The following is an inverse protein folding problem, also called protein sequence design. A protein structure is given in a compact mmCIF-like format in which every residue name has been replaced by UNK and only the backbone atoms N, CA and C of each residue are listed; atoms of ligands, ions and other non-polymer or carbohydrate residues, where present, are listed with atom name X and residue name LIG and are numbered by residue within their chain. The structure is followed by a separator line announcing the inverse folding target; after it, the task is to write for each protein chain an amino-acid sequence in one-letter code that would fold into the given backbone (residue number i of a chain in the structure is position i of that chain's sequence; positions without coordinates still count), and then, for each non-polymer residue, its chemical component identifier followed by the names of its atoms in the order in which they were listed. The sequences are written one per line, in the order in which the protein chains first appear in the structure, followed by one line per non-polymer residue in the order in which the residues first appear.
data_IF_097684667112
#
_entry.id   IF_097684667112
#
_cell.length_a   1.000
_cell.length_b   1.000
_cell.length_c   1.000
_cell.angle_alpha   90.00
_cell.angle_beta   90.00
_cell.angle_gamma   90.00
#
_symmetry.space_group_name_H-M   'P 1'
#
loop_
_entity.id
_entity.type
_entity.pdbx_description
1 polymer ?
#
# COMPACT_ATOMS: atom_id res chain seq x y z
N UNK A 1 20.10 -1.41 48.65
CA UNK A 1 20.86 -2.92 47.84
C UNK A 1 20.04 -2.59 46.68
N UNK A 2 21.61 -1.96 45.32
CA UNK A 2 20.52 -2.28 44.33
C UNK A 2 21.52 -3.14 43.48
N UNK A 3 20.09 -3.78 43.22
CA UNK A 3 20.08 -5.20 42.53
C UNK A 3 20.58 -4.90 40.78
N UNK A 4 21.71 -5.46 40.62
CA UNK A 4 22.23 -5.22 39.15
C UNK A 4 21.31 -6.46 38.25
N UNK A 5 20.54 -5.91 37.79
CA UNK A 5 19.78 -6.41 36.73
C UNK A 5 20.80 -6.88 35.47
N UNK A 6 21.29 -8.31 35.84
CA UNK A 6 22.21 -8.68 34.39
C UNK A 6 21.23 -8.90 33.18
N UNK A 7 22.37 -7.86 31.97
CA UNK A 7 20.78 -7.90 30.68
C UNK A 7 21.23 -9.72 30.61
N UNK A 8 19.73 -9.88 29.70
CA UNK A 8 19.35 -11.25 29.63
C UNK A 8 20.62 -11.15 28.39
N UNK A 9 21.13 -12.52 28.23
CA UNK A 9 22.42 -13.15 27.43
C UNK A 9 21.87 -12.74 25.62
N UNK A 10 22.14 -11.86 25.29
CA UNK A 10 22.07 -11.50 24.10
C UNK A 10 22.71 -12.17 22.85
N UNK A 11 22.07 -13.29 22.21
CA UNK A 11 22.61 -13.67 21.18
C UNK A 11 22.44 -12.78 19.86
N UNK A 12 23.41 -12.97 18.93
CA UNK A 12 23.41 -11.97 18.06
C UNK A 12 24.52 -13.10 16.88
N UNK A 13 23.65 -13.02 15.70
CA UNK A 13 24.59 -13.48 14.43
C UNK A 13 24.15 -12.51 13.03
N UNK A 14 25.38 -12.72 12.87
CA UNK A 14 25.77 -11.56 11.58
C UNK A 14 26.16 -12.31 10.21
N UNK A 15 25.28 -11.71 8.86
CA UNK A 15 25.90 -12.28 7.64
C UNK A 15 26.13 -10.61 6.60
N UNK A 16 27.11 -11.47 5.87
CA UNK A 16 27.72 -10.06 5.05
C UNK A 16 27.72 -10.71 3.16
N UNK A 17 27.57 -9.86 2.13
CA UNK A 17 27.76 -10.19 1.06
C UNK A 17 28.34 -9.76 -0.23
N UNK A 18 29.24 -9.93 -0.44
CA UNK A 18 29.73 -8.96 -1.73
C UNK A 18 28.82 -8.66 -3.40
N UNK A 19 27.33 -9.37 -3.29
CA UNK A 19 26.69 -9.64 -4.50
C UNK A 19 26.07 -7.81 -4.19
N UNK A 20 25.53 -7.61 -5.13
CA UNK A 20 24.67 -6.11 -5.35
C UNK A 20 23.26 -6.65 -5.05
N UNK A 21 22.66 -6.14 -4.23
CA UNK A 21 21.39 -5.43 -3.76
C UNK A 21 20.47 -4.88 -4.60
N UNK A 22 19.41 -5.01 -5.48
CA UNK A 22 18.65 -4.29 -5.93
C UNK A 22 17.00 -4.41 -5.05
N UNK A 23 16.86 -5.80 -4.16
CA UNK A 23 15.66 -5.67 -3.06
C UNK A 23 16.17 -6.40 -1.99
N UNK A 24 14.77 -5.75 -1.06
CA UNK A 24 14.90 -6.85 -0.03
C UNK A 24 13.31 -7.90 0.40
N UNK A 25 13.37 -8.92 0.44
CA UNK A 25 12.53 -9.52 0.98
C UNK A 25 12.97 -10.26 2.35
N UNK A 26 11.97 -10.13 3.67
CA UNK A 26 12.08 -10.20 5.09
C UNK A 26 10.40 -11.26 5.20
N UNK A 27 10.69 -12.53 5.45
CA UNK A 27 9.94 -13.19 5.82
C UNK A 27 9.64 -13.88 7.11
N UNK A 28 9.75 -12.79 8.49
CA UNK A 28 9.95 -13.64 9.69
C UNK A 28 8.85 -12.24 10.68
N UNK A 29 8.64 -12.15 11.86
CA UNK A 29 8.24 -11.26 12.46
C UNK A 29 9.01 -10.14 13.16
N UNK A 30 8.31 -9.05 14.27
CA UNK A 30 9.62 -8.60 14.83
C UNK A 30 10.13 -7.23 14.22
N UNK A 31 11.16 -6.50 14.63
CA UNK A 31 11.53 -4.97 14.31
C UNK A 31 12.48 -5.37 13.00
N UNK A 32 12.38 -4.62 12.23
CA UNK A 32 13.62 -4.37 11.37
C UNK A 32 13.80 -3.04 11.03
N UNK A 33 15.20 -2.62 10.75
CA UNK A 33 15.73 -1.10 9.99
C UNK A 33 16.57 -1.70 8.94
N UNK A 34 16.19 -1.21 7.37
CA UNK A 34 16.94 -0.94 6.84
C UNK A 34 17.47 0.27 6.78
N UNK A 35 18.85 0.35 6.63
CA UNK A 35 19.86 1.35 6.92
C UNK A 35 20.82 1.14 5.39
N UNK A 36 21.43 2.44 4.85
CA UNK A 36 21.80 2.87 4.17
C UNK A 36 23.69 3.50 4.36
N UNK A 37 24.44 2.71 4.26
CA UNK A 37 26.04 2.98 3.91
C UNK A 37 26.60 3.16 3.02
N UNK A 38 26.99 3.89 2.35
CA UNK A 38 27.64 3.95 0.83
C UNK A 38 29.56 3.07 1.38
N UNK A 39 29.62 3.56 2.49
CA UNK A 39 31.31 3.41 2.82
C UNK A 39 30.97 1.81 3.45
N UNK A 40 29.95 0.88 3.50
CA UNK A 40 30.36 -0.39 3.55
C UNK A 40 30.94 -1.07 2.63
N UNK A 41 32.01 -2.23 2.83
CA UNK A 41 32.63 -2.56 2.31
C UNK A 41 32.10 -4.12 2.12
N UNK A 42 30.91 -4.61 2.15
CA UNK A 42 30.07 -5.51 1.95
C UNK A 42 28.82 -4.59 1.06
N UNK A 43 28.56 -5.57 -0.05
CA UNK A 43 26.93 -4.88 -0.96
C UNK A 43 26.06 -4.98 0.19
N UNK A 44 25.93 -5.73 1.47
CA UNK A 44 25.01 -5.99 2.57
C UNK A 44 25.73 -6.54 3.57
N UNK A 45 24.40 -5.83 4.67
CA UNK A 45 25.11 -6.56 6.01
C UNK A 45 23.90 -6.51 6.69
N UNK A 46 23.63 -7.98 7.51
CA UNK A 46 21.98 -8.05 8.35
C UNK A 46 22.94 -8.40 9.33
N UNK A 47 22.57 -8.02 10.70
CA UNK A 47 22.70 -8.61 11.57
C UNK A 47 21.65 -8.29 13.01
N UNK A 48 21.31 -9.66 13.75
CA UNK A 48 19.93 -9.91 14.20
C UNK A 48 20.72 -10.66 15.42
N UNK A 49 19.65 -9.78 16.48
CA UNK A 49 20.22 -9.78 18.15
C UNK A 49 18.18 -10.13 18.24
N UNK A 50 18.67 -11.06 19.87
CA UNK A 50 17.65 -12.06 20.11
C UNK A 50 18.36 -11.91 21.59
N UNK A 51 17.27 -12.47 22.29
CA UNK A 51 17.45 -12.57 23.99
C UNK A 51 17.39 -14.38 24.04
N UNK A 52 16.66 -14.84 22.45
CA UNK A 52 16.73 -16.62 22.13
C UNK A 52 17.81 -17.46 21.40
N UNK A 53 18.77 -18.00 21.60
CA UNK A 53 19.28 -18.67 20.80
C UNK A 53 18.21 -19.58 19.69
N UNK A 54 17.37 -20.35 19.91
CA UNK A 54 16.52 -20.85 18.99
C UNK A 54 15.68 -19.97 17.85
N UNK A 55 15.42 -18.56 18.67
CA UNK A 55 15.37 -17.87 17.95
C UNK A 55 16.47 -17.29 16.18
N UNK A 56 17.43 -17.38 16.87
CA UNK A 56 18.66 -16.77 16.09
C UNK A 56 18.74 -18.06 15.48
N UNK A 57 18.44 -19.01 15.45
CA UNK A 57 19.10 -20.31 14.89
C UNK A 57 18.40 -20.54 13.58
N UNK A 58 17.18 -19.93 13.58
CA UNK A 58 16.09 -20.34 12.26
C UNK A 58 16.62 -19.32 11.51
N UNK A 59 16.76 -18.72 11.12
CA UNK A 59 17.53 -17.74 10.84
C UNK A 59 18.10 -18.24 8.98
N UNK A 60 17.60 -17.79 8.23
CA UNK A 60 18.20 -18.40 6.60
C UNK A 60 18.52 -16.94 6.26
N UNK A 61 19.88 -16.48 5.30
CA UNK A 61 19.93 -15.56 4.65
C UNK A 61 20.87 -15.97 3.38
N UNK A 62 20.09 -15.55 1.88
CA UNK A 62 21.00 -15.76 0.84
C UNK A 62 20.53 -14.67 0.40
N UNK A 63 22.00 -13.83 -1.17
CA UNK A 63 21.61 -12.96 -1.98
C UNK A 63 21.34 -13.96 -3.10
N UNK A 64 20.18 -13.96 -4.04
CA UNK A 64 19.68 -14.61 -4.85
C UNK A 64 19.06 -13.49 -6.10
N UNK A 65 18.98 -14.09 -7.31
CA UNK A 65 18.25 -13.45 -8.34
C UNK A 65 17.51 -14.02 -8.59
N UNK A 66 16.15 -12.92 -8.88
CA UNK A 66 14.77 -13.42 -9.07
C UNK A 66 14.96 -13.82 -10.56
N UNK A 67 13.68 -14.87 -10.71
CA UNK A 67 13.93 -15.29 -12.38
C UNK A 67 12.63 -14.54 -13.14
N UNK A 68 12.97 -13.94 -14.18
CA UNK A 68 11.92 -13.06 -14.49
C UNK A 68 11.51 -12.03 -13.70
N UNK A 69 10.13 -11.68 -13.93
CA UNK A 69 9.31 -10.07 -12.65
C UNK A 69 8.49 -10.73 -11.66
N UNK A 70 8.94 -11.98 -11.22
CA UNK A 70 8.43 -12.66 -9.58
C UNK A 70 9.46 -13.19 -8.88
N UNK A 71 9.53 -13.43 -7.66
CA UNK A 71 9.80 -13.72 -6.65
C UNK A 71 8.93 -14.62 -6.11
N UNK A 72 9.03 -15.58 -5.16
CA UNK A 72 8.53 -16.46 -4.17
C UNK A 72 8.95 -16.26 -2.75
N UNK A 73 7.09 -15.54 -2.23
CA UNK A 73 7.25 -15.34 -0.48
C UNK A 73 6.50 -16.85 0.06
N UNK A 74 6.37 -16.74 1.50
CA UNK A 74 5.89 -17.65 2.15
C UNK A 74 5.85 -19.40 1.31
N UNK A 75 4.15 -19.65 1.32
CA UNK A 75 3.95 -21.31 0.62
C UNK A 75 3.77 -21.13 -0.99
N UNK A 76 5.32 -20.18 -1.73
CA UNK A 76 5.38 -20.36 -2.74
C UNK A 76 4.27 -19.65 -3.54
N UNK A 77 3.96 -18.40 -3.26
CA UNK A 77 3.18 -17.06 -3.28
C UNK A 77 4.18 -16.44 -4.17
N UNK A 78 3.68 -15.76 -5.43
CA UNK A 78 4.47 -14.89 -6.30
C UNK A 78 4.12 -13.73 -5.94
N UNK A 79 5.00 -13.23 -6.02
CA UNK A 79 5.36 -11.32 -5.72
C UNK A 79 5.82 -11.09 -6.97
N UNK A 80 5.25 -10.09 -8.09
CA UNK A 80 5.71 -9.06 -8.82
C UNK A 80 6.97 -8.54 -8.18
N UNK A 81 7.35 -8.19 -9.36
CA UNK A 81 9.12 -7.38 -8.97
C UNK A 81 8.83 -5.92 -10.14
N UNK A 82 9.57 -4.70 -9.79
CA UNK A 82 9.48 -3.99 -10.91
C UNK A 82 9.98 -3.71 -12.61
N UNK A 83 10.73 -4.82 -12.38
CA UNK A 83 11.91 -5.01 -13.12
C UNK A 83 12.37 -6.64 -13.18
N UNK A 84 12.39 -7.77 -13.98
CA UNK A 84 12.68 -8.83 -14.19
C UNK A 84 14.64 -9.17 -14.15
N UNK A 85 14.64 -10.18 -13.42
CA UNK A 85 15.98 -9.90 -13.17
C UNK A 85 16.96 -9.57 -11.91
N UNK A 86 16.24 -8.95 -11.14
CA UNK A 86 16.87 -8.27 -10.02
C UNK A 86 17.64 -8.87 -9.08
N UNK A 87 18.53 -8.36 -8.61
CA UNK A 87 19.51 -9.58 -7.25
C UNK A 87 18.51 -9.03 -6.01
N UNK A 88 18.26 -9.78 -5.02
CA UNK A 88 17.98 -9.43 -3.85
C UNK A 88 18.05 -10.28 -2.52
N UNK A 89 18.14 -9.21 -1.69
CA UNK A 89 18.46 -10.04 -0.29
C UNK A 89 17.47 -10.59 0.30
N UNK A 90 17.37 -12.06 0.60
CA UNK A 90 16.31 -12.72 1.35
C UNK A 90 16.59 -13.11 2.41
N UNK A 91 15.87 -12.82 3.31
CA UNK A 91 15.88 -13.52 5.08
C UNK A 91 14.53 -13.87 5.65
N UNK A 92 14.42 -14.47 5.80
CA UNK A 92 13.68 -16.15 5.97
C UNK A 92 13.98 -16.23 7.56
N UNK A 93 12.91 -17.41 7.85
CA UNK A 93 13.05 -18.38 9.02
C UNK A 93 12.60 -19.41 8.36
N UNK A 94 13.62 -20.50 8.21
CA UNK A 94 13.54 -22.24 8.12
C UNK A 94 14.07 -23.48 8.97
N UNK A 95 12.96 -24.65 8.66
CA UNK A 95 13.74 -25.44 9.37
C UNK A 95 13.29 -26.78 9.23
N UNK A 96 14.14 -27.69 9.02
CA UNK A 96 13.68 -29.19 8.79
C UNK A 96 12.84 -29.84 9.16
N UNK A 97 12.21 -29.49 10.44
CA UNK A 97 10.90 -29.84 11.47
C UNK A 97 10.33 -29.33 12.23
N UNK A 98 9.62 -29.11 12.80
CA UNK A 98 8.49 -28.50 13.30
C UNK A 98 9.38 -27.97 14.13
N UNK A 99 8.99 -26.30 14.71
CA UNK A 99 9.48 -25.88 14.92
C UNK A 99 9.03 -24.16 15.88
N UNK A 100 9.05 -24.35 16.92
CA UNK A 100 8.55 -23.40 18.03
C UNK A 100 9.67 -22.31 18.48
N UNK A 101 9.87 -21.08 18.45
CA UNK A 101 10.73 -20.32 19.00
C UNK A 101 10.21 -19.17 19.58
N UNK A 102 10.30 -18.71 20.94
CA UNK A 102 10.31 -17.08 21.35
C UNK A 102 10.92 -16.49 21.78
N UNK A 103 11.52 -15.13 21.81
CA UNK A 103 12.20 -14.45 22.48
C UNK A 103 11.90 -12.74 22.02
N UNK A 104 13.21 -12.14 22.16
CA UNK A 104 12.76 -10.52 21.55
C UNK A 104 13.86 -10.72 20.21
N UNK A 105 13.10 -9.64 19.07
CA UNK A 105 13.75 -10.05 17.37
C UNK A 105 13.98 -8.08 17.36
N UNK A 106 15.56 -7.91 17.38
CA UNK A 106 15.87 -6.84 16.46
C UNK A 106 16.46 -7.18 15.55
N UNK A 107 16.69 -6.39 14.17
CA UNK A 107 17.29 -7.03 12.97
C UNK A 107 17.61 -5.55 12.50
N UNK A 108 18.72 -5.44 12.06
CA UNK A 108 19.70 -4.34 11.35
C UNK A 108 19.39 -5.12 10.01
N UNK A 109 19.62 -4.31 8.98
CA UNK A 109 20.06 -4.45 7.46
C UNK A 109 20.77 -3.29 7.49
N UNK A 110 21.84 -3.36 6.62
CA UNK A 110 22.74 -2.08 6.15
C UNK A 110 23.04 -2.54 4.57
N UNK A 111 22.67 -1.91 3.43
CA UNK A 111 23.22 -1.57 2.05
C UNK A 111 23.87 -1.23 1.88
N UNK A 112 24.42 -1.41 1.12
CA UNK A 112 25.81 -0.31 0.35
C UNK A 112 25.29 0.72 -0.35
N UNK A 113 24.21 0.35 -1.69
CA UNK A 113 23.77 1.08 -2.13
C UNK A 113 21.86 1.12 -1.79
N UNK A 114 21.34 2.38 -1.98
CA UNK A 114 20.08 2.50 -1.85
C UNK A 114 19.14 1.32 -3.31
N UNK A 115 18.06 0.40 -2.39
CA UNK A 115 17.16 -0.37 -3.19
C UNK A 115 15.97 -0.18 -3.67
N UNK A 116 15.54 -0.82 -4.78
CA UNK A 116 14.40 -0.48 -5.72
C UNK A 116 13.00 -0.67 -5.45
N UNK A 117 13.32 -2.15 -4.12
CA UNK A 117 11.54 -2.41 -3.40
C UNK A 117 12.32 -3.14 -2.04
N UNK A 118 10.96 -3.31 -0.99
CA UNK A 118 11.29 -3.76 0.12
C UNK A 118 9.83 -4.82 0.17
N UNK A 119 9.52 -6.16 0.61
CA UNK A 119 8.81 -6.56 0.76
C UNK A 119 8.86 -7.33 2.11
N UNK A 120 7.96 -7.65 3.04
CA UNK A 120 8.14 -7.22 4.32
C UNK A 120 6.74 -7.94 4.55
N UNK A 121 7.27 -9.12 6.19
CA UNK A 121 5.92 -9.67 6.65
C UNK A 121 6.52 -9.34 8.46
N UNK A 122 7.58 -8.25 8.63
CA UNK A 122 7.58 -7.59 9.82
C UNK A 122 7.67 -5.81 9.81
N UNK A 123 7.80 -5.60 10.86
CA UNK A 123 7.62 -4.16 11.11
C UNK A 123 9.01 -3.50 10.97
N UNK A 124 8.88 -3.01 9.83
CA UNK A 124 10.07 -2.58 9.40
C UNK A 124 10.16 -0.67 9.16
N UNK A 125 10.97 -0.25 9.35
CA UNK A 125 11.67 0.63 9.23
C UNK A 125 12.84 0.94 7.71
N UNK A 126 12.53 1.59 6.55
CA UNK A 126 13.19 1.71 5.58
C UNK A 126 13.79 3.14 6.27
N UNK A 127 14.59 3.52 6.62
CA UNK A 127 15.56 4.82 6.96
C UNK A 127 15.99 6.03 5.61
N UNK A 128 15.56 6.92 6.13
CA UNK A 128 15.61 8.38 5.16
C UNK A 128 17.08 7.30 4.11
N UNK A 129 16.98 7.50 2.73
CA UNK A 129 18.53 7.33 1.96
C UNK A 129 18.62 6.02 1.93
N UNK A 130 17.81 4.76 2.73
CA UNK A 130 17.65 3.41 2.00
C UNK A 130 17.30 3.54 0.35
N UNK A 131 16.31 3.89 0.06
CA UNK A 131 15.51 3.97 -1.11
C UNK A 131 16.29 4.41 -2.51
N UNK A 132 16.02 3.77 -3.41
CA UNK A 132 16.61 4.65 -4.57
C UNK A 132 15.65 5.79 -5.03
N UNK A 133 16.07 7.28 -5.52
CA UNK A 133 15.67 8.53 -5.91
C UNK A 133 16.23 8.79 -7.36
N UNK A 134 15.32 9.02 -8.02
CA UNK A 134 15.60 9.47 -9.50
C UNK A 134 14.50 9.48 -10.55
N UNK A 135 13.90 10.45 -11.32
CA UNK A 135 13.15 10.01 -12.32
C UNK A 135 12.62 9.23 -12.92
N UNK A 136 14.12 8.40 -13.09
CA UNK A 136 13.73 6.96 -13.56
C UNK A 136 14.00 5.64 -13.00
N UNK A 137 14.06 6.00 -11.67
CA UNK A 137 13.53 4.81 -10.86
C UNK A 137 12.38 4.56 -9.91
N UNK A 138 12.32 3.13 -9.89
CA UNK A 138 11.13 2.61 -9.39
C UNK A 138 11.21 2.26 -8.07
N UNK A 139 10.20 2.42 -7.08
CA UNK A 139 9.98 2.10 -5.80
C UNK A 139 8.80 1.10 -5.80
N UNK A 140 9.19 -0.02 -5.18
CA UNK A 140 7.74 -0.49 -4.52
C UNK A 140 8.42 -1.31 -3.33
N UNK A 141 6.78 -0.95 -2.30
CA UNK A 141 6.95 -1.25 -1.35
C UNK A 141 5.37 -2.18 -0.82
N UNK A 142 5.61 -3.32 -0.57
CA UNK A 142 4.87 -4.18 -0.64
C UNK A 142 5.04 -4.72 1.55
N UNK A 143 3.74 -4.94 2.54
CA UNK A 143 3.78 -5.39 3.39
C UNK A 143 2.62 -6.71 3.27
N UNK A 144 3.36 -8.04 3.39
CA UNK A 144 2.82 -9.41 3.14
C UNK A 144 1.86 -9.85 4.12
N UNK A 145 1.84 -9.45 5.35
CA UNK A 145 1.88 -10.01 6.82
C UNK A 145 1.29 -8.82 7.65
N UNK A 146 0.97 -9.08 8.68
CA UNK A 146 0.86 -7.93 9.64
C UNK A 146 1.89 -6.35 10.12
N UNK A 147 3.12 -7.06 9.68
CA UNK A 147 4.20 -6.07 10.09
C UNK A 147 3.67 -4.82 9.41
N UNK A 148 4.26 -3.52 9.64
CA UNK A 148 4.18 -2.24 9.53
C UNK A 148 5.07 -1.81 8.92
N UNK A 149 5.31 -1.56 7.78
CA UNK A 149 6.47 -0.62 7.04
C UNK A 149 5.94 0.79 7.03
N UNK A 150 7.03 1.80 7.52
CA UNK A 150 7.38 3.14 7.40
C UNK A 150 8.44 3.70 6.79
N UNK A 151 8.62 4.63 5.69
CA UNK A 151 9.70 4.92 5.49
C UNK A 151 9.26 6.88 5.48
N UNK A 152 10.28 7.25 6.03
CA UNK A 152 10.17 8.83 5.95
C UNK A 152 11.69 9.81 5.13
N UNK A 153 11.48 10.44 4.06
CA UNK A 153 12.32 10.67 3.15
C UNK A 153 12.66 12.27 3.68
N UNK A 154 13.62 12.38 4.22
CA UNK A 154 14.04 14.29 4.69
C UNK A 154 14.32 14.79 3.73
N UNK A 155 14.29 14.30 2.60
CA UNK A 155 14.83 15.48 1.05
C UNK A 155 13.42 14.55 0.08
N UNK A 156 13.77 15.82 -0.92
CA UNK A 156 12.87 16.04 -2.27
C UNK A 156 13.08 14.69 -2.94
N UNK A 157 11.49 13.96 -2.52
CA UNK A 157 11.30 12.34 -3.52
C UNK A 157 10.99 12.75 -5.20
N UNK A 158 12.34 12.26 -6.25
CA UNK A 158 11.83 11.97 -7.33
C UNK A 158 11.53 10.82 -7.97
N UNK A 159 11.21 9.85 -8.65
CA UNK A 159 10.68 8.97 -9.37
C UNK A 159 10.13 8.66 -10.42
N UNK A 160 10.29 7.32 -11.06
CA UNK A 160 9.79 7.13 -12.14
C UNK A 160 7.87 6.74 -11.98
N UNK A 161 8.13 5.68 -10.94
CA UNK A 161 6.86 5.01 -9.96
C UNK A 161 7.17 4.71 -8.73
N UNK A 162 6.03 4.87 -8.18
CA UNK A 162 6.03 4.22 -6.78
C UNK A 162 5.37 3.47 -6.37
N UNK A 163 4.84 1.96 -6.46
CA UNK A 163 4.17 0.91 -5.66
C UNK A 163 3.82 1.18 -4.52
N UNK A 164 2.82 1.22 -3.70
CA UNK A 164 2.50 0.90 -2.25
C UNK A 164 1.40 -0.18 -2.15
N UNK A 165 1.25 -1.57 -1.44
CA UNK A 165 0.99 -1.98 -1.51
C UNK A 165 0.89 -2.90 0.00
N UNK A 166 -0.22 -3.39 0.32
CA UNK A 166 -0.67 -4.26 1.09
C UNK A 166 -1.66 -5.45 0.79
N UNK A 167 -1.17 -6.65 1.50
CA UNK A 167 -1.47 -8.30 1.70
C UNK A 167 -2.04 -8.52 2.22
N UNK A 168 -2.08 -8.05 3.43
CA UNK A 168 -2.03 -8.82 5.01
C UNK A 168 -2.36 -7.18 5.77
N UNK A 169 -2.77 -7.39 7.16
CA UNK A 169 -3.29 -6.32 8.25
C UNK A 169 -2.24 -5.38 8.75
N UNK A 170 -0.64 -5.69 7.78
CA UNK A 170 -0.08 -3.99 8.27
C UNK A 170 -0.15 -3.37 7.27
N UNK A 171 0.25 -2.33 7.76
CA UNK A 171 0.08 -0.56 7.60
C UNK A 171 1.58 -0.29 6.68
N UNK A 172 1.62 0.11 5.35
CA UNK A 172 2.68 1.05 4.57
C UNK A 172 2.22 2.44 4.91
N UNK A 173 3.86 2.84 4.95
CA UNK A 173 3.51 4.63 5.62
C UNK A 173 4.83 5.15 4.39
N UNK A 174 4.32 5.55 3.64
CA UNK A 174 5.77 6.90 3.16
C UNK A 174 5.48 7.97 2.96
N UNK A 175 6.12 8.76 3.34
CA UNK A 175 6.04 9.73 4.03
C UNK A 175 7.38 11.15 3.42
N UNK A 176 7.27 11.87 2.40
CA UNK A 176 8.08 12.75 2.26
C UNK A 176 8.06 13.98 2.94
N UNK A 177 9.03 14.57 3.29
CA UNK A 177 8.92 15.65 4.60
C UNK A 177 8.78 17.06 3.79
N UNK A 178 9.03 16.94 2.64
CA UNK A 178 9.13 18.11 1.55
C UNK A 178 8.14 17.41 0.38
N UNK A 179 8.98 17.62 -0.75
CA UNK A 179 8.08 17.24 -2.29
C UNK A 179 8.09 15.97 -2.37
N UNK A 180 7.19 15.60 -3.13
CA UNK A 180 6.62 14.22 -3.94
C UNK A 180 6.92 14.43 -5.28
N UNK A 181 7.85 13.69 -5.94
CA UNK A 181 7.24 14.42 -7.98
C UNK A 181 7.79 12.63 -8.18
N UNK A 182 6.62 12.37 -9.09
CA UNK A 182 6.82 11.12 -10.06
C UNK A 182 6.43 11.52 -11.31
N UNK A 183 7.66 10.81 -12.79
CA UNK A 183 7.33 11.13 -14.07
C UNK A 183 6.43 10.43 -14.73
N UNK A 184 6.25 9.21 -14.21
CA UNK A 184 5.33 8.43 -14.85
C UNK A 184 3.95 7.53 -13.92
N UNK A 185 4.38 7.59 -12.79
CA UNK A 185 3.05 7.72 -12.17
C UNK A 185 3.00 6.67 -10.27
N UNK A 186 1.85 6.69 -9.35
CA UNK A 186 2.17 5.95 -8.31
C UNK A 186 0.61 4.92 -8.62
N UNK A 187 1.02 3.87 -7.95
CA UNK A 187 0.11 2.60 -7.65
C UNK A 187 -0.09 2.36 -6.17
N UNK A 188 -1.40 2.79 -5.40
CA UNK A 188 -1.92 2.03 -4.47
C UNK A 188 -2.47 1.03 -4.26
N UNK A 189 -2.05 -0.18 -3.53
CA UNK A 189 -2.42 -1.57 -3.91
C UNK A 189 -2.81 -2.14 -2.98
N UNK A 190 -4.08 -2.63 -2.27
CA UNK A 190 -4.71 -2.89 -1.14
C UNK A 190 -5.37 -4.27 -1.25
N UNK A 191 -4.67 -5.29 -1.26
CA UNK A 191 -5.87 -6.49 -0.83
C UNK A 191 -5.98 -7.27 0.01
N UNK A 192 -5.50 -6.95 1.32
CA UNK A 192 -5.91 -7.10 2.81
C UNK A 192 -6.57 -6.37 3.64
N UNK A 193 -6.65 -6.47 4.72
CA UNK A 193 -7.48 -5.18 5.55
C UNK A 193 -6.24 -3.73 5.96
N UNK A 194 -5.33 -4.16 5.46
CA UNK A 194 -4.07 -3.25 6.22
C UNK A 194 -4.33 -1.74 5.61
N UNK A 195 -3.39 -0.86 5.55
CA UNK A 195 -3.90 0.40 5.31
C UNK A 195 -2.30 0.72 4.32
N UNK A 196 -2.40 1.72 3.04
CA UNK A 196 -1.69 2.73 2.94
C UNK A 196 -1.89 3.85 2.43
N UNK A 197 -0.36 4.18 3.03
CA UNK A 197 -0.54 6.05 3.16
C UNK A 197 0.48 7.07 2.64
N UNK A 198 0.31 7.47 1.88
CA UNK A 198 1.28 8.46 1.21
C UNK A 198 1.20 9.93 1.59
N UNK A 199 2.00 10.55 1.77
CA UNK A 199 2.47 12.28 2.62
C UNK A 199 3.21 12.50 2.01
N UNK A 200 3.44 13.77 1.47
CA UNK A 200 4.02 15.24 1.57
C UNK A 200 4.35 16.07 2.70
N UNK A 201 5.37 16.90 2.62
CA UNK A 201 5.03 18.01 3.65
C UNK A 201 4.80 19.50 3.32
N UNK A 202 5.36 19.48 1.14
CA UNK A 202 4.43 20.54 0.87
C UNK A 202 3.64 20.06 -0.35
N UNK A 203 4.32 19.71 -1.28
CA UNK A 203 3.96 18.99 -2.41
C UNK A 203 4.17 17.56 -2.78
N UNK A 204 2.75 16.94 -4.11
CA UNK A 204 2.62 15.80 -4.10
C UNK A 204 2.27 15.97 -5.77
N UNK A 205 3.44 15.98 -6.43
CA UNK A 205 3.04 16.31 -7.91
C UNK A 205 3.09 14.80 -8.66
N UNK A 206 2.03 14.18 -9.43
CA UNK A 206 1.85 12.48 -9.68
C UNK A 206 1.16 12.55 -11.00
N UNK A 207 1.74 12.58 -12.38
CA UNK A 207 0.81 12.43 -13.62
C UNK A 207 -0.25 11.84 -13.52
N UNK A 208 -0.32 10.30 -13.15
CA UNK A 208 -1.31 8.85 -12.94
C UNK A 208 -1.05 8.74 -11.41
N UNK A 209 -2.72 8.57 -11.00
CA UNK A 209 -2.53 8.08 -9.58
C UNK A 209 -3.27 6.93 -9.54
N UNK A 210 -3.01 5.94 -9.27
CA UNK A 210 -4.19 4.73 -9.57
C UNK A 210 -4.17 4.57 -8.25
N UNK A 211 -5.24 3.97 -7.26
CA UNK A 211 -5.90 3.57 -6.36
C UNK A 211 -6.56 1.86 -6.84
N UNK A 212 -5.91 1.29 -6.01
CA UNK A 212 -7.01 -0.68 -6.33
C UNK A 212 -7.18 -0.62 -4.81
N UNK A 213 -8.69 -1.54 -4.62
CA UNK A 213 -8.89 -2.08 -3.40
C UNK A 213 -9.56 -2.56 -3.34
N UNK A 214 -9.25 -4.18 -3.25
CA UNK A 214 -9.90 -5.28 -3.41
C UNK A 214 -10.47 -5.63 -1.93
N UNK A 215 -9.84 -5.08 -1.26
CA UNK A 215 -9.95 -6.08 0.58
C UNK A 215 -10.32 -5.01 1.48
N UNK A 216 -10.47 -5.27 2.61
CA UNK A 216 -11.41 -4.35 3.45
C UNK A 216 -10.29 -3.18 4.12
N UNK A 217 -9.54 -2.69 3.65
CA UNK A 217 -8.21 -1.92 3.86
C UNK A 217 -8.62 -0.31 3.46
N UNK A 218 -8.14 0.72 4.21
CA UNK A 218 -7.72 1.81 3.53
C UNK A 218 -6.94 2.47 2.87
N UNK A 219 -6.77 3.84 2.23
CA UNK A 219 -5.78 4.61 1.89
C UNK A 219 -5.77 5.78 2.05
N UNK A 220 -4.70 6.34 2.34
CA UNK A 220 -4.83 7.45 2.45
C UNK A 220 -3.94 8.33 1.59
N UNK A 221 -3.88 9.71 1.06
CA UNK A 221 -3.25 10.34 -0.22
C UNK A 221 -3.17 11.77 0.60
N UNK A 222 -1.87 12.22 1.06
CA UNK A 222 -2.21 13.67 2.08
C UNK A 222 -0.66 14.73 1.58
N UNK A 223 -1.47 15.91 1.98
CA UNK A 223 -0.18 17.07 1.66
C UNK A 223 -1.12 17.94 2.49
N UNK A 224 -0.29 19.16 3.12
CA UNK A 224 -0.30 19.74 4.09
C UNK A 224 -0.38 21.32 2.76
N UNK A 225 0.41 21.05 1.27
CA UNK A 225 0.16 22.12 0.32
C UNK A 225 -0.88 21.26 -0.89
N UNK A 226 0.07 21.04 -1.60
CA UNK A 226 -0.39 21.21 -3.04
C UNK A 226 -0.20 19.86 -3.30
N UNK A 227 -1.55 19.39 -3.78
CA UNK A 227 -1.71 17.52 -4.81
C UNK A 227 -1.85 17.96 -6.18
N UNK A 228 -0.91 18.33 -7.11
CA UNK A 228 -1.29 18.11 -8.41
C UNK A 228 -1.21 16.63 -9.34
N UNK A 229 -2.22 16.55 -9.80
CA UNK A 229 -2.43 15.00 -11.39
C UNK A 229 -2.77 15.54 -12.23
N UNK A 230 -2.47 15.09 -13.52
CA UNK A 230 -3.53 14.72 -14.88
C UNK A 230 -4.32 13.83 -14.29
N UNK A 231 -4.34 12.74 -13.67
CA UNK A 231 -5.23 11.63 -13.75
C UNK A 231 -5.72 10.74 -12.67
N UNK A 232 -6.65 10.82 -11.86
CA UNK A 232 -6.66 10.23 -10.74
C UNK A 232 -7.80 8.89 -11.24
N UNK A 233 -7.22 7.69 -10.91
CA UNK A 233 -8.28 6.80 -10.83
C UNK A 233 -8.73 5.97 -9.80
N UNK A 234 -9.86 5.56 -9.15
CA UNK A 234 -9.99 5.04 -7.99
C UNK A 234 -10.80 3.55 -8.52
N UNK A 235 -10.29 2.56 -8.04
CA UNK A 235 -11.20 1.10 -8.44
C UNK A 235 -11.06 0.63 -6.94
N UNK A 236 -11.99 0.95 -6.52
CA UNK A 236 -13.03 0.30 -5.09
C UNK A 236 -13.96 -0.92 -5.11
N UNK A 237 -13.37 -2.15 -5.04
CA UNK A 237 -14.14 -3.93 -5.15
C UNK A 237 -14.22 -3.84 -4.25
N UNK A 238 -13.97 -3.77 -2.81
CA UNK A 238 -13.83 -3.72 -1.21
C UNK A 238 -15.04 -3.12 -0.52
N UNK A 239 -15.00 -3.38 0.98
CA UNK A 239 -16.15 -2.44 1.61
C UNK A 239 -14.47 -1.85 2.37
N UNK A 240 -13.62 -0.95 1.69
CA UNK A 240 -12.30 -0.07 2.07
C UNK A 240 -12.98 1.19 1.99
N UNK A 241 -12.39 2.28 2.16
CA UNK A 241 -12.26 3.43 2.31
C UNK A 241 -10.59 4.03 1.36
N UNK A 242 -11.26 5.32 0.59
CA UNK A 242 -10.13 5.44 0.13
C UNK A 242 -10.36 7.22 -0.20
N UNK A 243 -9.21 7.92 0.48
CA UNK A 243 -9.16 9.52 1.06
C UNK A 243 -8.30 10.50 0.54
N UNK A 244 -8.53 11.18 -0.13
CA UNK A 244 -7.85 12.19 -0.99
C UNK A 244 -7.57 13.42 -0.18
N UNK A 245 -7.31 13.89 0.83
CA UNK A 245 -7.10 15.02 1.33
C UNK A 245 -5.54 16.33 1.11
N UNK A 246 -5.57 16.69 0.24
CA UNK A 246 -4.47 17.52 0.24
C UNK A 246 -4.92 19.00 0.85
N UNK A 247 -4.30 19.86 1.35
CA UNK A 247 -4.66 21.45 1.07
C UNK A 247 -5.62 21.46 0.22
N UNK A 248 -4.60 21.78 -1.13
CA UNK A 248 -5.32 22.30 -2.13
C UNK A 248 -4.90 21.01 -3.07
N UNK A 249 -5.56 20.69 -3.69
CA UNK A 249 -5.99 19.53 -5.00
C UNK A 249 -6.42 20.09 -6.07
N UNK A 250 -5.84 19.66 -7.24
CA UNK A 250 -6.23 19.57 -8.93
C UNK A 250 -5.56 18.39 -9.24
N UNK A 251 -6.73 18.48 -10.44
CA UNK A 251 -6.59 16.91 -11.77
C UNK A 251 -7.26 17.11 -12.94
N UNK A 252 -6.99 17.15 -14.07
CA UNK A 252 -7.17 17.05 -14.70
C UNK A 252 -8.71 16.14 -15.06
N UNK A 253 -8.40 14.87 -14.89
CA UNK A 253 -9.11 13.77 -15.08
C UNK A 253 -9.71 12.96 -13.29
N UNK A 254 -10.58 12.26 -12.96
CA UNK A 254 -11.25 12.26 -11.74
C UNK A 254 -11.72 10.55 -12.33
N UNK A 255 -11.62 9.68 -11.86
CA UNK A 255 -12.35 8.18 -12.64
C UNK A 255 -12.16 7.45 -11.55
N UNK A 256 -13.31 7.31 -10.63
CA UNK A 256 -13.70 6.26 -9.63
C UNK A 256 -14.64 5.60 -10.22
N UNK A 257 -14.59 3.97 -9.81
CA UNK A 257 -15.40 2.70 -9.99
C UNK A 257 -15.37 1.88 -8.84
N UNK A 258 -16.68 2.05 -7.68
CA UNK A 258 -17.49 1.42 -6.38
C UNK A 258 -17.98 0.30 -6.68
N UNK A 259 -17.46 -0.50 -6.47
CA UNK A 259 -18.47 -1.51 -5.97
C UNK A 259 -18.21 -2.21 -4.69
N UNK A 260 -19.71 -2.60 -4.07
CA UNK A 260 -20.07 -2.86 -2.65
C UNK A 260 -19.90 -1.61 -1.80
N UNK A 261 -19.66 -1.47 -0.34
CA UNK A 261 -20.00 -0.65 -0.07
C UNK A 261 -19.13 -0.02 0.88
N UNK A 262 -17.58 0.41 0.20
CA UNK A 262 -17.05 0.86 0.89
C UNK A 262 -17.24 2.62 0.20
N UNK A 263 -16.19 3.67 0.52
CA UNK A 263 -16.57 4.66 0.24
C UNK A 263 -14.94 5.65 -0.32
N UNK A 264 -15.62 6.75 -0.95
CA UNK A 264 -14.40 7.67 -1.95
C UNK A 264 -14.38 9.03 -1.29
N UNK A 265 -13.21 9.05 -0.87
CA UNK A 265 -13.15 11.04 -0.75
C UNK A 265 -12.71 11.49 -1.91
N UNK A 266 -12.43 12.12 -2.22
CA UNK A 266 -12.48 13.27 -3.17
C UNK A 266 -12.74 14.37 -3.62
N UNK A 267 -13.40 14.82 -2.34
CA UNK A 267 -13.94 16.33 -2.42
C UNK A 267 -13.07 17.64 -1.95
N UNK A 268 -11.84 17.19 -1.56
CA UNK A 268 -10.70 18.14 -1.70
C UNK A 268 -9.79 18.58 -2.84
N UNK A 269 -10.30 17.19 -3.54
CA UNK A 269 -9.42 17.70 -5.03
C UNK A 269 -10.02 18.13 -6.09
N UNK A 270 -9.95 19.47 -6.62
CA UNK A 270 -10.90 19.72 -7.88
C UNK A 270 -10.45 19.12 -9.26
N UNK A 271 -11.16 18.59 -9.47
CA UNK A 271 -11.16 17.91 -10.95
C UNK A 271 -11.89 18.73 -12.39
N UNK A 272 -10.83 18.96 -13.52
CA UNK A 272 -11.59 19.18 -14.69
C UNK A 272 -12.80 18.52 -15.08
N UNK A 273 -12.31 16.83 -15.19
CA UNK A 273 -13.46 16.27 -15.30
C UNK A 273 -13.75 14.75 -14.65
N UNK A 274 -15.17 14.65 -14.24
CA UNK A 274 -15.15 13.20 -13.35
C UNK A 274 -16.53 12.50 -13.77
N UNK A 275 -15.62 11.08 -13.91
CA UNK A 275 -16.71 10.41 -13.94
C UNK A 275 -16.48 8.81 -12.85
N UNK A 276 -17.96 8.81 -12.86
CA UNK A 276 -18.04 8.18 -11.68
C UNK A 276 -18.89 6.79 -11.36
N UNK A 277 -18.69 5.80 -11.21
CA UNK A 277 -19.82 4.39 -11.61
C UNK A 277 -19.70 4.18 -10.07
N UNK A 278 -20.69 3.18 -9.52
CA UNK A 278 -21.06 3.06 -8.00
C UNK A 278 -21.60 1.93 -8.74
N UNK A 279 -21.61 0.76 -7.73
CA UNK A 279 -22.58 -0.70 -7.90
C UNK A 279 -22.60 -1.00 -6.48
N UNK A 280 -23.69 -0.85 -5.76
CA UNK A 280 -23.93 -1.44 -4.55
C UNK A 280 -24.25 -0.12 -3.59
N UNK A 281 -23.85 0.12 -2.08
CA UNK A 281 -24.27 0.73 -1.12
C UNK A 281 -22.99 2.02 -0.69
N UNK A 282 -22.01 1.86 -1.68
CA UNK A 282 -20.87 2.66 -1.06
C UNK A 282 -21.64 4.32 -1.61
N UNK A 283 -20.59 4.75 -0.53
CA UNK A 283 -20.89 6.43 -1.19
C UNK A 283 -19.33 7.17 -1.84
N UNK A 284 -19.79 8.39 -2.45
CA UNK A 284 -18.29 8.75 -3.30
C UNK A 284 -18.94 10.45 -3.18
N UNK A 285 -17.67 11.04 -3.08
CA UNK A 285 -17.55 12.23 -2.77
C UNK A 285 -16.50 12.94 -3.31
N UNK A 286 -16.85 13.70 -4.74
CA UNK A 286 -16.19 14.35 -5.48
C UNK A 286 -16.28 16.05 -5.49
N UNK A 287 -15.45 16.87 -6.01
CA UNK A 287 -15.35 18.13 -6.43
C UNK A 287 -15.12 18.28 -8.18
N UNK A 288 -15.68 18.91 -9.06
CA UNK A 288 -15.49 19.05 -9.89
C UNK A 288 -15.91 20.07 -10.61
N UNK A 289 -15.35 20.89 -11.70
CA UNK A 289 -15.44 22.02 -12.28
C UNK A 289 -16.43 21.97 -13.59
N UNK A 290 -16.21 21.09 -14.41
CA UNK A 290 -16.88 21.31 -16.00
C UNK A 290 -17.64 20.01 -16.23
N UNK A 291 -17.68 18.57 -16.26
CA UNK A 291 -18.22 17.57 -16.58
C UNK A 291 -18.00 16.43 -15.29
N UNK A 292 -19.57 16.31 -14.66
CA UNK A 292 -19.78 14.97 -14.17
C UNK A 292 -20.49 14.14 -14.78
N UNK A 293 -19.56 12.99 -14.61
CA UNK A 293 -20.69 12.13 -15.22
C UNK A 293 -20.83 10.61 -14.39
N UNK A 294 -22.19 10.41 -14.01
CA UNK A 294 -22.01 9.51 -13.23
C UNK A 294 -22.92 8.11 -13.50
N UNK A 295 -22.75 6.79 -13.15
CA UNK A 295 -23.48 6.04 -13.80
C UNK A 295 -24.00 5.38 -11.80
N UNK A 296 -25.09 4.78 -11.29
CA UNK A 296 -25.15 4.79 -9.83
C UNK A 296 -26.31 3.64 -10.05
N UNK A 297 -25.83 2.27 -9.90
CA UNK A 297 -26.53 1.20 -10.07
C UNK A 297 -26.92 0.53 -8.40
N UNK A 298 -27.90 1.15 -7.56
CA UNK A 298 -28.03 0.05 -6.18
C UNK A 298 -28.49 1.84 -5.63
N UNK A 299 -28.12 1.03 -4.31
CA UNK A 299 -28.57 1.71 -3.23
C UNK A 299 -27.22 2.72 -2.75
N UNK A 300 -26.47 3.01 -3.26
CA UNK A 300 -24.99 4.13 -3.49
C UNK A 300 -25.11 5.61 -3.75
N UNK A 301 -24.29 6.30 -2.73
CA UNK A 301 -24.57 7.84 -3.46
C UNK A 301 -23.52 8.59 -4.04
N UNK A 302 -23.71 9.23 -4.62
CA UNK A 302 -22.58 10.38 -5.31
C UNK A 302 -22.58 11.59 -5.15
N UNK A 303 -21.75 12.45 -4.18
CA UNK A 303 -22.14 13.37 -4.12
C UNK A 303 -21.10 14.99 -4.49
N UNK A 304 -21.24 15.77 -4.63
CA UNK A 304 -20.38 16.91 -5.43
C UNK A 304 -20.69 18.08 -4.24
N UNK A 305 -19.10 18.17 -3.98
CA UNK A 305 -18.64 19.56 -2.79
C UNK A 305 -18.35 20.55 -3.79
N UNK A 306 -19.11 21.65 -2.91
CA UNK A 306 -18.71 22.90 -3.03
C UNK A 306 -19.31 23.77 -4.52
N UNK A 307 -19.67 24.97 -3.99
CA UNK A 307 -20.75 25.49 -4.82
C UNK A 307 -19.88 26.65 -5.53
N UNK A 308 -18.72 26.69 -5.34
CA UNK A 308 -17.53 27.74 -6.31
C UNK A 308 -17.41 27.84 -7.93
N UNK A 309 -18.19 26.06 -7.82
CA UNK A 309 -18.63 26.05 -9.79
C UNK A 309 -19.17 24.71 -9.28
N UNK A 310 -20.48 24.86 -9.70
CA UNK A 310 -21.10 23.80 -9.98
C UNK A 310 -21.07 23.27 -11.11
N UNK A 311 -20.72 21.53 -11.20
CA UNK A 311 -20.21 21.53 -12.93
C UNK A 311 -21.22 21.38 -13.76
N UNK A 312 -20.76 22.02 -14.92
CA UNK A 312 -21.61 22.74 -16.12
C UNK A 312 -22.40 22.10 -16.66
N UNK A 313 -21.83 20.76 -16.31
CA UNK A 313 -22.33 19.27 -16.86
C UNK A 313 -23.12 18.41 -16.22
N UNK A 314 -24.11 18.00 -15.58
CA UNK A 314 -24.65 16.56 -14.75
C UNK A 314 -25.60 15.59 -16.03
N UNK A 315 -24.91 14.31 -15.19
CA UNK A 315 -25.94 13.40 -16.01
C UNK A 315 -27.11 13.74 -15.63
N UNK A 316 -28.35 13.37 -16.93
CA UNK A 316 -29.61 13.78 -16.54
C UNK A 316 -29.86 11.99 -15.19
N UNK A 317 -30.87 12.24 -14.59
CA UNK A 317 -31.78 11.28 -14.01
C UNK A 317 -32.34 10.29 -14.77
N UNK A 318 -32.02 9.00 -15.22
CA UNK A 318 -33.45 8.05 -15.88
C UNK A 318 -34.19 7.67 -15.06
N UNK A 319 -35.26 7.79 -15.84
CA UNK A 319 -36.60 7.48 -15.22
C UNK A 319 -38.02 7.89 -15.95
N UNK A 320 -38.75 6.79 -16.13
CA UNK A 320 -40.35 7.40 -16.48
C UNK A 320 -40.62 7.22 -14.70
N UNK A 321 -42.34 8.37 -15.03
CA UNK A 321 -42.80 9.03 -13.91
C UNK A 321 -42.74 7.72 -12.69
N UNK A 322 -42.37 6.47 -12.66
CA UNK A 322 -42.59 5.69 -11.69
C UNK A 322 -41.53 5.47 -10.78
N UNK A 323 -40.34 5.41 -11.86
CA UNK A 323 -38.93 4.91 -11.31
C UNK A 323 -37.94 6.07 -11.34
N UNK A 324 -37.46 6.81 -10.66
CA UNK A 324 -36.14 7.77 -10.98
C UNK A 324 -35.27 6.85 -10.66
N UNK A 325 -34.13 6.85 -11.24
CA UNK A 325 -32.63 6.65 -10.85
C UNK A 325 -32.31 7.65 -10.00
N UNK A 326 -30.90 7.21 -8.65
CA UNK A 326 -30.27 7.96 -7.98
C UNK A 326 -29.31 8.68 -9.07
N UNK A 327 -29.40 9.91 -8.69
CA UNK A 327 -28.55 10.88 -9.31
C UNK A 327 -27.65 12.03 -8.46
N UNK A 328 -26.58 12.57 -9.23
CA UNK A 328 -25.61 13.02 -7.61
C UNK A 328 -26.12 14.41 -7.05
N UNK A 329 -25.90 14.13 -6.19
CA UNK A 329 -26.55 15.54 -5.04
C UNK A 329 -25.12 16.40 -4.56
N UNK A 330 -25.92 17.55 -4.67
CA UNK A 330 -24.91 18.68 -4.63
C UNK A 330 -25.31 18.41 -2.45
N UNK A 331 -23.28 19.25 -1.99
CA UNK A 331 -23.31 18.70 -0.68
C UNK A 331 -22.22 20.02 -0.59
N UNK A 332 -23.01 20.59 1.16
CA UNK A 332 -21.55 21.68 1.55
C UNK A 332 -20.59 20.75 2.67
N UNK A 333 -20.66 19.33 2.32
CA UNK A 333 -19.90 18.67 3.49
C UNK A 333 -19.04 18.10 2.85
N UNK A 334 -17.37 18.20 3.09
CA UNK A 334 -16.65 17.79 2.29
C UNK A 334 -16.07 16.09 3.39
N UNK A 335 -16.73 15.43 3.55
CA UNK A 335 -16.19 14.33 4.15
C UNK A 335 -14.75 13.44 3.92
N UNK A 336 -14.01 13.34 4.41
CA UNK A 336 -12.63 12.77 4.51
C UNK A 336 -12.16 12.05 5.80
N UNK A 337 -11.56 11.18 5.68
CA UNK A 337 -10.84 10.44 6.38
C UNK A 337 -9.59 10.69 7.00
N UNK A 338 -8.97 11.12 7.79
CA UNK A 338 -7.74 11.38 8.72
C UNK A 338 -6.63 10.23 8.68
N UNK A 339 -5.92 10.44 8.62
CA UNK A 339 -4.53 9.67 8.53
C UNK A 339 -3.56 10.25 9.59
N UNK A 340 -3.59 9.59 11.01
CA UNK A 340 -2.53 9.88 11.86
C UNK A 340 -1.84 9.33 11.32
N UNK A 341 -0.51 10.02 10.88
CA UNK A 341 1.22 9.59 10.99
C UNK A 341 1.50 8.84 11.89
N UNK A 342 1.97 7.42 11.92
CA UNK A 342 2.66 6.84 13.17
C UNK A 342 4.87 7.28 12.72
N UNK A 343 4.49 7.82 14.06
CA UNK A 343 6.00 8.36 14.14
C UNK A 343 7.17 6.91 14.08
N UNK A 344 8.07 7.39 13.34
CA UNK A 344 9.06 6.02 13.04
C UNK A 344 9.54 5.52 14.44
N UNK A 345 8.97 4.37 14.44
CA UNK A 345 9.43 3.39 15.59
C UNK A 345 10.78 3.05 16.22
N UNK A 346 10.80 3.50 17.30
CA UNK A 346 12.19 3.10 18.45
C UNK A 346 12.96 1.75 17.63
N UNK A 347 14.45 2.21 17.57
CA UNK A 347 15.17 0.45 17.29
C UNK A 347 15.73 -0.18 18.62
N UNK A 348 14.43 -0.77 18.89
CA UNK A 348 13.62 -1.53 19.81
C UNK A 348 13.96 -2.90 19.87
N UNK A 349 13.80 -3.94 20.35
CA UNK A 349 13.25 -5.15 19.94
C UNK A 349 11.87 -5.63 20.33
N UNK A 350 11.12 -6.54 19.85
CA UNK A 350 10.28 -6.82 19.68
C UNK A 350 9.59 -8.53 19.94
N UNK A 351 8.79 -8.74 21.30
CA UNK A 351 9.05 -9.85 21.67
C UNK A 351 7.92 -10.29 20.55
N UNK A 352 8.66 -11.46 20.04
CA UNK A 352 8.10 -12.43 19.09
C UNK A 352 7.94 -14.00 19.37
N UNK A 353 7.05 -14.42 18.45
CA UNK A 353 6.71 -16.46 18.66
C UNK A 353 6.90 -16.43 17.16
N UNK A 354 7.75 -17.66 16.90
CA UNK A 354 7.63 -18.25 15.65
C UNK A 354 7.10 -19.61 15.45
N UNK A 355 6.13 -19.73 14.78
CA UNK A 355 6.02 -21.52 14.70
C UNK A 355 5.99 -21.63 13.48
N UNK A 356 6.78 -22.17 13.12
CA UNK A 356 7.24 -22.88 11.93
C UNK A 356 6.55 -24.56 11.65
N UNK A 357 5.17 -24.97 11.02
CA UNK A 357 4.48 -26.24 10.97
C UNK A 357 4.68 -26.71 9.89
N UNK A 358 4.88 -27.66 9.03
CA UNK A 358 4.80 -28.43 8.15
C UNK A 358 3.44 -28.79 8.22
N UNK A 359 3.01 -28.77 6.70
CA UNK A 359 1.29 -28.60 6.68
C UNK A 359 1.37 -30.19 6.10
N UNK A 360 0.21 -30.53 6.16
CA UNK A 360 0.03 -31.80 5.94
C UNK A 360 0.48 -32.53 4.01
N UNK A 361 -0.14 -31.51 3.92
CA UNK A 361 -0.30 -31.03 2.31
C UNK A 361 0.84 -30.28 1.32
N UNK A 362 1.78 -29.91 1.99
CA UNK A 362 2.74 -28.74 1.49
C UNK A 362 3.87 -28.69 1.93
N UNK A 363 5.42 -28.75 1.88
CA UNK A 363 6.62 -29.01 2.42
C UNK A 363 6.88 -27.47 3.11
N UNK A 364 5.63 -26.06 3.20
CA UNK A 364 5.74 -24.82 2.98
C UNK A 364 5.16 -25.07 4.79
N UNK A 365 5.67 -24.46 5.62
CA UNK A 365 5.86 -23.87 6.68
C UNK A 365 4.67 -22.54 7.22
N UNK A 366 3.72 -23.09 7.64
CA UNK A 366 2.88 -21.73 7.90
C UNK A 366 3.37 -20.89 9.12
N UNK A 367 3.36 -19.95 9.24
CA UNK A 367 4.61 -18.51 10.05
C UNK A 367 3.05 -18.08 10.90
N UNK A 368 2.93 -17.97 12.18
CA UNK A 368 2.16 -17.45 12.79
C UNK A 368 3.23 -16.40 13.63
N UNK A 369 2.69 -15.13 13.76
CA UNK A 369 3.76 -14.27 14.51
C UNK A 369 3.04 -13.34 15.02
N UNK A 370 3.16 -13.34 16.33
CA UNK A 370 2.58 -12.11 17.24
C UNK A 370 3.70 -11.35 17.57
N UNK A 371 3.68 -10.45 17.91
CA UNK A 371 4.20 -8.74 18.44
C UNK A 371 3.66 -7.77 19.18
N UNK A 372 4.12 -8.52 20.65
CA UNK A 372 3.39 -7.97 21.92
C UNK A 372 3.36 -6.13 21.51
N UNK A 373 2.83 -5.31 20.82
CA UNK A 373 2.59 -4.03 20.98
C UNK A 373 1.27 -3.95 20.73
N UNK A 374 0.51 -3.44 21.38
CA UNK A 374 -1.13 -3.20 21.60
C UNK A 374 -2.07 -4.30 21.06
N UNK A 375 -2.72 -4.73 22.02
CA UNK A 375 -3.56 -6.07 21.87
C UNK A 375 -4.62 -5.38 21.20
N UNK A 376 -4.51 -6.26 19.79
CA UNK A 376 -5.64 -6.58 18.86
C UNK A 376 -5.71 -7.67 18.27
N UNK A 377 -4.94 -8.41 18.72
CA UNK A 377 -4.46 -9.77 17.67
C UNK A 377 -5.78 -10.70 17.40
N UNK A 378 -6.48 -10.77 16.12
CA UNK A 378 -6.89 -11.85 16.08
C UNK A 378 -6.35 -12.60 15.11
N UNK A 379 -6.11 -13.71 15.69
CA UNK A 379 -5.57 -15.37 15.74
C UNK A 379 -6.44 -15.04 13.89
N UNK A 380 -5.18 -14.68 12.81
CA UNK A 380 -5.33 -15.06 11.73
C UNK A 380 -4.82 -16.53 11.16
N UNK A 381 -5.40 -17.50 11.21
CA UNK A 381 -5.41 -18.74 10.10
C UNK A 381 -5.57 -18.22 8.72
N UNK A 382 -4.18 -18.53 8.43
CA UNK A 382 -3.83 -17.95 6.95
C UNK A 382 -4.71 -19.09 6.26
N UNK A 383 -5.84 -19.03 5.15
CA UNK A 383 -6.40 -19.29 4.16
C UNK A 383 -6.14 -18.65 3.34
N UNK A 384 -5.52 -19.31 2.27
CA UNK A 384 -5.00 -18.89 0.64
C UNK A 384 -5.59 -17.67 0.31
N UNK A 385 -5.22 -16.80 0.16
CA UNK A 385 -5.76 -15.40 -0.69
C UNK A 385 -4.55 -16.13 -2.55
N UNK A 386 -5.44 -15.81 -3.26
CA UNK A 386 -5.14 -16.07 -4.50
C UNK A 386 -4.22 -14.79 -4.66
N UNK A 387 -3.51 -15.22 -5.95
CA UNK A 387 -2.62 -13.94 -6.39
C UNK A 387 -2.93 -12.52 -6.46
N UNK A 388 -3.01 -11.48 -6.16
CA UNK A 388 -3.85 -10.23 -6.29
C UNK A 388 -2.84 -9.75 -7.35
N UNK A 389 -1.81 -9.67 -7.81
CA UNK A 389 -0.99 -9.42 -8.71
C UNK A 389 -1.13 -9.74 -10.14
N UNK A 390 -0.86 -10.99 -10.48
CA UNK A 390 -1.38 -10.97 -11.72
C UNK A 390 -2.72 -11.41 -11.92
N UNK A 391 -3.50 -11.95 -10.83
CA UNK A 391 -5.02 -12.13 -11.06
C UNK A 391 -5.70 -10.90 -10.99
N UNK A 392 -4.99 -9.86 -9.82
CA UNK A 392 -5.68 -8.36 -10.53
C UNK A 392 -5.48 -7.90 -11.96
N UNK A 393 -4.38 -7.78 -12.60
CA UNK A 393 -4.79 -7.50 -13.61
C UNK A 393 -4.83 -7.99 -14.67
N UNK A 394 -5.40 -9.31 -14.82
CA UNK A 394 -6.40 -10.32 -15.34
C UNK A 394 -7.78 -10.48 -15.49
N UNK A 395 -8.27 -10.39 -14.03
CA UNK A 395 -9.53 -10.54 -13.48
C UNK A 395 -9.97 -8.99 -13.38
N UNK A 396 -9.19 -7.89 -13.30
CA UNK A 396 -9.58 -6.47 -13.35
C UNK A 396 -9.67 -6.19 -14.69
N UNK A 397 -8.35 -6.55 -15.52
CA UNK A 397 -8.86 -6.19 -17.21
C UNK A 397 -10.15 -6.74 -17.13
N UNK A 398 -10.32 -7.84 -17.46
CA UNK A 398 -11.45 -8.56 -17.37
C UNK A 398 -13.21 -7.67 -16.91
N UNK A 399 -12.81 -7.66 -15.69
CA UNK A 399 -14.26 -6.73 -15.13
C UNK A 399 -13.91 -5.41 -15.43
N UNK A 400 -12.78 -4.66 -15.49
CA UNK A 400 -13.00 -3.27 -15.63
C UNK A 400 -13.29 -3.48 -17.09
N UNK A 401 -12.85 -4.34 -18.12
CA UNK A 401 -13.30 -4.71 -19.72
C UNK A 401 -15.16 -4.59 -19.57
N UNK A 402 -15.74 -5.31 -18.79
CA UNK A 402 -17.09 -5.94 -18.82
C UNK A 402 -17.68 -4.30 -18.52
N UNK A 403 -17.04 -3.62 -16.85
CA UNK A 403 -17.82 -2.88 -16.73
C UNK A 403 -17.33 -1.61 -17.74
N UNK A 404 -16.35 -1.61 -17.91
CA UNK A 404 -16.07 -0.09 -19.37
C UNK A 404 -17.29 -0.49 -20.68
N UNK A 405 -17.58 -2.04 -20.83
CA UNK A 405 -18.22 -2.07 -22.30
C UNK A 405 -19.90 -1.78 -21.70
N UNK A 406 -20.01 -2.31 -20.26
CA UNK A 406 -21.62 -1.48 -20.04
C UNK A 406 -21.63 -0.43 -19.36
N UNK A 407 -20.69 0.46 -18.92
CA UNK A 407 -21.17 1.91 -19.00
C UNK A 407 -20.61 2.66 -19.92
N UNK A 408 -19.34 2.01 -21.41
CA UNK A 408 -19.50 2.81 -22.97
C UNK A 408 -20.99 2.29 -23.47
N UNK A 409 -21.61 1.43 -23.01
CA UNK A 409 -23.30 1.15 -23.71
C UNK A 409 -24.25 1.88 -22.85
N UNK A 410 -23.67 2.45 -21.79
CA UNK A 410 -24.72 3.70 -20.88
C UNK A 410 -24.33 5.09 -21.31
N UNK A 411 -23.00 5.02 -21.82
CA UNK A 411 -22.52 6.70 -21.73
C UNK A 411 -23.18 6.94 -23.17
N UNK A 412 -22.97 6.16 -23.90
CA UNK A 412 -23.61 6.41 -25.77
C UNK A 412 -25.13 7.26 -25.64
N UNK A 413 -25.65 7.23 -24.79
CA UNK A 413 -26.96 6.93 -24.78
C UNK A 413 -27.36 8.73 -23.87
N UNK A 414 -26.96 9.71 -23.37
CA UNK A 414 -26.81 10.79 -22.40
C UNK A 414 -27.25 12.02 -22.33
N UNK A 415 -28.18 12.52 -22.27
CA UNK A 415 -27.98 14.09 -22.65
C UNK A 415 -27.66 14.65 -20.74
N UNK A 416 -27.36 16.02 -21.70
CA UNK A 416 -26.73 16.71 -19.96
C UNK A 416 -28.20 17.87 -19.57
N UNK A 417 -27.91 18.36 -18.49
CA UNK A 417 -28.30 19.09 -17.70
C UNK A 417 -27.52 19.90 -17.57
N UNK A 418 -27.91 21.56 -18.27
CA UNK A 418 -26.71 22.85 -17.64
C UNK A 418 -27.29 23.03 -16.79
N UNK A 419 -26.60 23.49 -15.06
CA UNK A 419 -26.39 23.90 -13.97
C UNK A 419 -26.33 25.79 -14.66
N UNK A 420 -27.52 26.42 -13.66
CA UNK A 420 -27.02 27.79 -13.43
C UNK A 420 -26.03 27.83 -12.78
N UNK A 421 -25.24 28.47 -13.18
CA UNK A 421 -23.90 29.54 -12.40
C UNK A 421 -24.23 30.35 -11.30
#
# INVERSE_FOLDING_TARGET
MSAIVTAPHTFTTSWNTSTPIEGVLLQFPGRVFINQNPSLKAAARVVISSDSQAVVDLFAFNATKAVGDSINAGCNRRYAIDRANQTYLDVSVASAVNAHAAGSLLVLITVQKPVSWVKSTADTVVVSGALVNGPSKLVSITSLGAGNITTTAKYPVTLSNLTLSTTGTGKVQFAATTTFNTTAGVSLVIAGPGSVALQAGRTLNIPNLTTTVTGSGSVFVMTNGTLTAQNIKTYLFGSGNVSYYPARGSTVNNTINLFKSGHVYSGSVLAQNATVAVSGAGGVVVQVNDTLTTSIDGAGSVAYYNKTVNPVHVSKPKGWWVFTSSSAVATTNNTFNVYKSVAEPAKVPLNVTIDLNQTLFSRCFVQRFETAVDTTALSSTISSPQDVASVACVALALLALVVLAIFKGKLRTKGYTALPK
#
